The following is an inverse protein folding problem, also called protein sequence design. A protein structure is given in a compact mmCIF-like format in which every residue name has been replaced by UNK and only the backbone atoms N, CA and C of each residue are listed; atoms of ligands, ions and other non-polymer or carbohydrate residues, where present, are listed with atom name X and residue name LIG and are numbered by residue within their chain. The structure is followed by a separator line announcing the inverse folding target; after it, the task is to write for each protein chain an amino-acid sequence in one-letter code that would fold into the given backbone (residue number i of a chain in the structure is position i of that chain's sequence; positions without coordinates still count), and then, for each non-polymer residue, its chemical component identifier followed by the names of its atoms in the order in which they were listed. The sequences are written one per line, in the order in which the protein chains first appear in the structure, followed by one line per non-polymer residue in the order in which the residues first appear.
data_IF_038350006821
#
_entry.id   IF_038350006821
#
_cell.length_a   1.000
_cell.length_b   1.000
_cell.length_c   1.000
_cell.angle_alpha   90.00
_cell.angle_beta   90.00
_cell.angle_gamma   90.00
#
_symmetry.space_group_name_H-M   'P 1'
#
loop_
_entity.id
_entity.type
_entity.pdbx_description
1 polymer ?
#
# COMPACT_ATOMS: atom_id res chain seq x y z
N UNK A 1 51.75 -27.68 -3.41
CA UNK A 1 52.12 -29.26 -4.26
C UNK A 1 50.53 -29.66 -3.38
N UNK A 2 49.90 -30.41 -4.80
CA UNK A 2 48.84 -31.12 -4.99
C UNK A 2 47.63 -30.95 -4.30
N UNK A 3 46.08 -31.44 -4.83
CA UNK A 3 45.93 -31.64 -5.95
C UNK A 3 44.61 -31.77 -6.20
N UNK A 4 43.50 -31.42 -6.95
CA UNK A 4 42.30 -31.70 -7.91
C UNK A 4 41.55 -32.64 -7.61
N UNK A 5 40.13 -32.50 -6.98
CA UNK A 5 39.05 -33.11 -7.88
C UNK A 5 38.01 -32.38 -8.00
N UNK A 6 37.92 -32.66 -8.95
CA UNK A 6 36.41 -31.90 -10.03
C UNK A 6 35.27 -33.49 -9.71
N UNK A 7 34.11 -32.63 -9.42
CA UNK A 7 32.76 -34.10 -9.88
C UNK A 7 31.68 -33.18 -10.40
N UNK A 8 31.97 -33.13 -11.65
CA UNK A 8 30.74 -32.46 -13.02
C UNK A 8 29.38 -33.93 -12.53
N UNK A 9 28.56 -33.29 -12.42
CA UNK A 9 27.35 -33.97 -12.59
C UNK A 9 25.93 -33.26 -13.38
N UNK A 10 26.03 -33.81 -14.47
CA UNK A 10 25.08 -33.15 -15.43
C UNK A 10 23.85 -34.56 -15.03
N UNK A 11 23.00 -33.42 -15.07
CA UNK A 11 21.60 -34.69 -15.11
C UNK A 11 20.35 -34.07 -15.76
N UNK A 12 20.39 -34.04 -16.94
CA UNK A 12 19.19 -33.77 -17.76
C UNK A 12 17.64 -34.22 -17.29
N UNK A 13 16.70 -33.78 -17.24
CA UNK A 13 14.99 -34.97 -17.44
C UNK A 13 14.57 -33.97 -18.62
N UNK A 14 13.65 -35.01 -19.83
CA UNK A 14 13.39 -34.58 -20.75
C UNK A 14 12.08 -34.16 -20.71
N UNK A 15 11.12 -33.63 -21.32
CA UNK A 15 10.15 -33.33 -22.10
C UNK A 15 9.35 -34.69 -22.05
N UNK A 16 8.30 -34.20 -21.44
CA UNK A 16 6.78 -35.23 -22.30
C UNK A 16 6.16 -34.27 -22.48
N UNK A 17 5.64 -33.46 -23.50
CA UNK A 17 4.75 -33.62 -24.15
C UNK A 17 3.27 -34.68 -24.31
N UNK A 18 2.19 -33.93 -23.96
CA UNK A 18 0.88 -35.00 -24.25
C UNK A 18 -0.33 -34.35 -24.74
N UNK A 19 0.10 -33.81 -26.45
CA UNK A 19 -1.54 -33.73 -27.08
C UNK A 19 -2.28 -34.71 -26.87
N UNK A 20 -3.89 -34.30 -26.22
CA UNK A 20 -5.20 -35.20 -27.25
C UNK A 20 -5.78 -34.05 -26.74
N UNK A 21 -6.93 -33.64 -27.15
CA UNK A 21 -7.46 -33.64 -28.67
C UNK A 21 -9.26 -33.61 -28.33
N UNK A 22 -10.14 -32.51 -29.52
CA UNK A 22 -10.64 -32.61 -29.83
C UNK A 22 -12.11 -33.05 -29.10
N UNK A 23 -13.31 -32.31 -28.91
CA UNK A 23 -14.54 -32.57 -29.41
C UNK A 23 -15.65 -31.46 -29.14
N UNK A 24 -16.36 -31.21 -30.50
CA UNK A 24 -17.39 -30.31 -30.59
C UNK A 24 -18.49 -31.16 -30.23
N UNK A 25 -19.58 -30.73 -29.68
CA UNK A 25 -21.07 -30.82 -30.22
C UNK A 25 -22.19 -29.82 -29.78
N UNK A 26 -22.86 -29.52 -30.81
CA UNK A 26 -23.57 -28.17 -30.99
C UNK A 26 -25.32 -28.76 -30.68
N UNK A 27 -26.09 -27.86 -30.28
CA UNK A 27 -27.51 -27.94 -29.92
C UNK A 27 -28.00 -26.94 -29.54
N UNK A 28 -28.74 -25.93 -30.17
CA UNK A 28 -29.31 -25.15 -30.82
C UNK A 28 -30.69 -25.15 -29.79
N UNK A 29 -31.36 -23.54 -29.69
CA UNK A 29 -32.52 -22.97 -30.14
C UNK A 29 -33.22 -23.15 -28.79
N UNK A 30 -34.08 -22.25 -28.60
CA UNK A 30 -35.05 -21.30 -28.84
C UNK A 30 -35.55 -20.12 -27.98
N UNK A 31 -36.19 -18.91 -29.01
CA UNK A 31 -36.66 -18.17 -28.21
C UNK A 31 -38.21 -17.73 -27.58
N UNK A 32 -38.08 -16.79 -26.43
CA UNK A 32 -39.23 -16.08 -26.90
C UNK A 32 -39.32 -15.25 -26.06
N UNK A 33 -39.72 -13.91 -27.19
CA UNK A 33 -39.68 -12.71 -26.78
C UNK A 33 -41.22 -12.24 -26.18
N UNK A 34 -41.36 -11.17 -25.38
CA UNK A 34 -42.52 -10.37 -25.33
C UNK A 34 -42.56 -8.82 -24.47
N UNK A 35 -42.72 -7.79 -25.16
CA UNK A 35 -42.54 -6.79 -24.93
C UNK A 35 -44.31 -6.32 -24.79
N UNK A 36 -43.89 -5.41 -23.53
CA UNK A 36 -45.17 -4.25 -23.54
C UNK A 36 -44.70 -3.52 -22.90
N UNK A 37 -45.16 -1.93 -23.90
CA UNK A 37 -45.29 -0.44 -23.15
C UNK A 37 -46.52 -0.27 -22.87
N UNK A 38 -46.31 0.37 -21.58
CA UNK A 38 -47.26 1.75 -21.93
C UNK A 38 -47.16 2.59 -20.72
N UNK A 39 -47.00 4.05 -20.83
CA UNK A 39 -47.33 5.52 -21.21
C UNK A 39 -49.04 5.33 -20.29
N UNK A 40 -48.92 6.68 -19.86
CA UNK A 40 -49.61 7.64 -19.54
C UNK A 40 -49.27 8.85 -18.73
N UNK A 41 -49.15 10.12 -19.51
CA UNK A 41 -49.19 11.25 -18.52
C UNK A 41 -50.76 11.91 -17.92
N UNK A 42 -50.01 12.24 -16.88
CA UNK A 42 -51.44 13.56 -16.26
C UNK A 42 -50.66 14.87 -15.83
N UNK A 43 -50.92 16.03 -16.31
CA UNK A 43 -50.62 17.38 -16.20
C UNK A 43 -51.38 18.00 -15.12
N UNK A 44 -51.46 18.79 -14.05
CA UNK A 44 -51.78 20.02 -13.77
C UNK A 44 -50.79 20.24 -12.27
N UNK A 45 -49.95 21.74 -12.65
CA UNK A 45 -50.72 23.02 -12.46
C UNK A 45 -50.74 23.54 -11.19
N UNK A 46 -49.99 24.50 -10.73
CA UNK A 46 -50.31 25.77 -9.81
C UNK A 46 -49.18 26.42 -9.54
N UNK A 47 -48.51 28.19 -10.13
CA UNK A 47 -47.67 28.73 -10.08
C UNK A 47 -47.68 29.25 -8.07
N UNK A 48 -45.96 29.47 -8.25
CA UNK A 48 -45.69 30.77 -7.72
C UNK A 48 -45.29 30.67 -6.03
N UNK A 49 -44.23 31.12 -5.53
CA UNK A 49 -43.94 32.03 -5.24
C UNK A 49 -42.27 31.80 -4.73
N UNK A 50 -41.20 33.01 -5.47
CA UNK A 50 -40.17 33.30 -4.93
C UNK A 50 -39.89 33.31 -3.74
N UNK A 51 -38.64 32.73 -2.86
CA UNK A 51 -37.73 33.08 -2.21
C UNK A 51 -36.19 32.77 -2.71
N UNK A 52 -35.62 33.68 -2.99
CA UNK A 52 -34.25 33.96 -3.22
C UNK A 52 -33.80 33.58 -1.54
N UNK A 53 -33.00 32.35 -1.77
CA UNK A 53 -31.75 31.92 -0.82
C UNK A 53 -30.62 30.91 -1.59
N UNK A 54 -29.45 31.69 -1.99
CA UNK A 54 -28.35 31.16 -2.44
C UNK A 54 -27.55 30.02 -1.86
N UNK A 55 -27.86 28.90 -1.71
CA UNK A 55 -27.10 27.64 -1.68
C UNK A 55 -26.11 27.43 -2.25
N UNK A 56 -25.16 27.85 -1.69
CA UNK A 56 -23.60 27.44 -1.89
C UNK A 56 -23.83 25.98 -2.60
N UNK A 57 -23.43 25.65 -3.27
CA UNK A 57 -23.46 24.30 -3.90
C UNK A 57 -21.49 24.13 -3.77
N UNK A 58 -21.05 23.59 -2.63
CA UNK A 58 -19.65 23.45 -2.05
C UNK A 58 -19.47 21.99 -1.60
N UNK A 59 -20.21 21.26 -1.95
CA UNK A 59 -20.05 19.67 -2.19
C UNK A 59 -19.56 18.64 -3.34
N UNK A 60 -20.01 19.49 -4.37
CA UNK A 60 -19.67 18.55 -5.88
C UNK A 60 -18.53 18.37 -5.92
N UNK A 61 -17.53 19.77 -5.53
CA UNK A 61 -16.00 20.01 -6.26
C UNK A 61 -15.25 19.48 -5.15
N UNK A 62 -15.10 18.86 -3.93
CA UNK A 62 -13.84 17.95 -3.31
C UNK A 62 -14.44 16.75 -3.28
N UNK A 63 -15.51 16.22 -4.13
CA UNK A 63 -15.44 14.64 -4.28
C UNK A 63 -14.74 14.13 -5.48
N UNK A 64 -15.26 15.73 -6.52
CA UNK A 64 -13.93 15.10 -7.89
C UNK A 64 -12.53 15.09 -7.46
N UNK A 65 -11.68 16.32 -6.36
CA UNK A 65 -10.91 16.41 -6.64
C UNK A 65 -10.16 15.18 -5.71
N UNK A 66 -10.78 14.82 -4.75
CA UNK A 66 -10.04 13.45 -4.06
C UNK A 66 -10.47 12.11 -4.83
N UNK A 67 -11.03 12.40 -5.87
CA UNK A 67 -11.07 10.66 -6.93
C UNK A 67 -9.97 11.38 -7.59
N UNK A 68 -10.24 12.25 -8.20
CA UNK A 68 -8.16 12.40 -9.44
C UNK A 68 -7.25 12.19 -8.60
N UNK A 69 -7.06 12.77 -7.39
CA UNK A 69 -5.85 12.54 -6.62
C UNK A 69 -5.27 10.92 -6.15
N UNK A 70 -6.70 10.19 -5.73
CA UNK A 70 -6.66 8.87 -6.24
C UNK A 70 -5.89 8.23 -7.19
N UNK A 71 -6.55 8.28 -8.26
CA UNK A 71 -5.85 8.29 -9.93
C UNK A 71 -5.08 8.51 -10.01
N UNK A 72 -4.43 9.66 -9.20
CA UNK A 72 -2.96 10.06 -9.74
C UNK A 72 -2.04 9.20 -8.72
N UNK A 73 -2.05 8.86 -7.59
CA UNK A 73 -1.63 8.53 -6.71
C UNK A 73 -1.63 6.61 -7.04
N UNK A 74 -2.26 6.09 -7.99
CA UNK A 74 -2.35 4.59 -8.60
C UNK A 74 -1.77 4.60 -9.84
N UNK A 75 -1.59 5.74 -10.67
CA UNK A 75 -0.12 6.39 -11.80
C UNK A 75 0.80 5.87 -10.65
N UNK A 76 1.11 6.83 -9.96
CA UNK A 76 2.31 6.57 -9.39
C UNK A 76 3.01 4.92 -9.05
N UNK A 77 1.81 5.02 -7.79
CA UNK A 77 2.18 3.36 -8.00
C UNK A 77 2.19 2.78 -8.85
N UNK A 78 1.70 2.63 -10.05
CA UNK A 78 1.84 1.61 -11.43
C UNK A 78 3.46 1.95 -11.92
N UNK A 79 4.03 3.10 -12.13
CA UNK A 79 5.39 3.56 -12.38
C UNK A 79 6.04 2.22 -11.71
N UNK A 80 6.00 2.37 -9.97
CA UNK A 80 7.20 1.51 -9.45
C UNK A 80 7.04 0.12 -9.84
N UNK A 81 5.34 -0.22 -9.95
CA UNK A 81 4.92 -1.60 -10.10
C UNK A 81 5.76 -2.00 -11.48
N UNK A 82 5.75 -1.26 -12.46
CA UNK A 82 5.76 -1.47 -13.72
C UNK A 82 7.62 -1.92 -13.90
N UNK A 83 8.55 -0.87 -13.09
CA UNK A 83 10.03 -1.13 -12.94
C UNK A 83 10.17 -1.65 -11.60
N UNK A 84 9.39 -2.52 -10.90
CA UNK A 84 9.41 -3.13 -9.92
C UNK A 84 11.36 -3.13 -9.13
N UNK A 85 11.68 -3.98 -10.76
CA UNK A 85 13.31 -5.13 -10.02
C UNK A 85 14.13 -3.46 -9.50
N UNK A 86 14.13 -2.40 -10.26
CA UNK A 86 15.15 -1.16 -10.74
C UNK A 86 14.37 -0.19 -9.43
N UNK A 87 13.31 -0.33 -9.17
CA UNK A 87 12.95 0.81 -7.90
C UNK A 87 13.12 -0.52 -6.28
N UNK A 88 12.89 -1.09 -6.58
CA UNK A 88 13.38 -1.52 -5.17
C UNK A 88 14.87 -1.78 -4.66
N UNK A 89 15.90 -1.56 -5.79
CA UNK A 89 17.08 -0.71 -5.68
C UNK A 89 16.97 0.59 -5.17
N UNK A 90 16.63 1.30 -5.96
CA UNK A 90 15.96 2.77 -4.96
C UNK A 90 16.08 2.63 -3.60
N UNK A 91 15.05 1.77 -2.89
CA UNK A 91 14.19 1.89 -2.37
C UNK A 91 14.97 1.49 -0.77
N UNK A 92 15.59 0.33 -1.33
CA UNK A 92 17.09 -0.11 -0.42
C UNK A 92 18.28 0.82 -0.37
N UNK A 93 18.39 2.05 -1.46
CA UNK A 93 19.21 2.43 -0.95
C UNK A 93 19.03 3.58 -0.48
N UNK A 94 17.75 4.43 0.17
CA UNK A 94 16.77 5.22 0.96
C UNK A 94 17.40 4.97 2.35
N UNK A 95 16.85 4.03 2.68
CA UNK A 95 17.55 3.87 4.24
C UNK A 95 18.46 3.85 5.44
N UNK A 96 19.52 4.32 3.84
CA UNK A 96 20.84 4.15 4.87
C UNK A 96 20.87 5.75 4.78
N UNK A 97 20.42 7.02 4.65
CA UNK A 97 20.82 8.44 4.49
C UNK A 97 19.66 9.62 4.81
N UNK A 98 18.90 8.86 6.10
CA UNK A 98 17.77 9.96 6.35
C UNK A 98 18.56 10.63 7.40
N UNK A 99 19.66 12.03 6.76
CA UNK A 99 20.40 12.99 7.25
C UNK A 99 19.32 13.95 7.37
N UNK A 100 18.95 15.02 8.29
CA UNK A 100 17.93 15.90 8.70
C UNK A 100 18.37 16.88 7.31
N UNK A 101 18.71 17.05 6.24
CA UNK A 101 18.95 18.21 5.22
C UNK A 101 17.73 17.36 4.20
N UNK A 102 17.08 16.64 4.17
CA UNK A 102 16.18 16.19 3.39
C UNK A 102 14.63 16.65 3.99
N UNK A 103 14.61 17.10 4.50
CA UNK A 103 13.03 17.80 5.10
C UNK A 103 11.91 18.76 4.48
N UNK A 104 12.88 19.58 3.52
CA UNK A 104 12.37 20.47 2.77
C UNK A 104 12.37 19.89 0.68
N UNK A 105 12.67 18.88 0.63
CA UNK A 105 12.69 18.42 -0.92
C UNK A 105 11.28 17.76 -1.17
N UNK A 106 10.90 18.12 -2.19
CA UNK A 106 9.99 17.38 -2.98
C UNK A 106 10.03 15.89 -3.43
N UNK A 107 9.44 14.69 -3.26
CA UNK A 107 9.32 13.82 -3.16
C UNK A 107 10.40 12.53 -4.11
N UNK A 108 9.72 13.62 -5.60
CA UNK A 108 10.90 13.27 -6.85
C UNK A 108 12.10 13.94 -6.77
N UNK A 109 12.77 14.95 -6.34
CA UNK A 109 13.56 15.14 -5.70
C UNK A 109 14.52 14.32 -5.44
N UNK A 110 13.94 13.96 -3.91
CA UNK A 110 14.62 13.05 -2.84
C UNK A 110 14.88 12.06 -3.42
N UNK A 111 14.18 11.06 -4.36
CA UNK A 111 13.76 10.18 -5.17
C UNK A 111 14.99 10.21 -5.94
N UNK A 112 15.27 11.15 -7.26
CA UNK A 112 16.40 12.17 -7.80
C UNK A 112 17.80 11.73 -7.14
N UNK A 113 17.77 12.74 -6.31
CA UNK A 113 18.83 12.96 -5.37
C UNK A 113 19.55 11.10 -4.84
N UNK A 114 18.67 10.48 -4.13
CA UNK A 114 18.91 9.23 -4.03
C UNK A 114 19.36 8.34 -5.59
N UNK A 115 19.02 8.24 -6.23
CA UNK A 115 19.44 7.28 -7.74
C UNK A 115 21.45 8.55 -8.06
N UNK A 116 20.95 9.40 -7.96
CA UNK A 116 22.17 10.22 -8.13
C UNK A 116 23.87 10.26 -7.13
N UNK A 117 23.10 9.74 -5.86
CA UNK A 117 24.22 10.04 -4.87
C UNK A 117 25.03 8.39 -4.85
N UNK A 118 23.84 7.19 -5.50
CA UNK A 118 24.10 5.90 -6.14
C UNK A 118 24.72 5.86 -7.27
N UNK A 119 24.76 6.37 -8.14
CA UNK A 119 24.77 5.74 -10.11
C UNK A 119 25.56 4.58 -10.18
N UNK A 120 26.58 4.09 -9.16
CA UNK A 120 27.35 3.01 -9.69
C UNK A 120 26.71 2.04 -8.96
N UNK A 121 25.44 2.11 -8.79
CA UNK A 121 24.59 0.62 -8.19
C UNK A 121 23.89 0.41 -9.62
N UNK A 122 23.55 1.20 -10.49
CA UNK A 122 22.74 1.07 -11.72
C UNK A 122 23.05 1.02 -12.68
N UNK A 123 22.94 0.11 -14.09
CA UNK A 123 23.12 -0.26 -15.51
C UNK A 123 22.66 1.62 -16.17
N UNK A 124 23.20 1.95 -16.91
CA UNK A 124 22.77 2.95 -18.08
C UNK A 124 21.49 2.55 -18.96
N UNK A 125 20.95 1.36 -18.58
CA UNK A 125 19.49 1.02 -19.29
C UNK A 125 18.91 1.33 -18.11
N UNK A 126 18.84 0.83 -16.66
CA UNK A 126 18.33 1.02 -15.04
C UNK A 126 18.42 2.91 -15.20
N UNK A 127 19.05 3.63 -15.29
CA UNK A 127 19.40 4.84 -14.84
C UNK A 127 18.11 5.63 -16.28
N UNK A 128 18.04 5.35 -17.11
CA UNK A 128 17.56 5.98 -18.32
C UNK A 128 15.81 5.69 -17.65
N UNK A 129 15.52 4.53 -17.51
CA UNK A 129 14.63 3.97 -16.79
C UNK A 129 14.12 5.19 -15.58
N UNK A 130 14.71 5.09 -14.62
CA UNK A 130 14.72 5.82 -13.72
C UNK A 130 14.19 7.14 -13.65
N UNK A 131 14.85 7.93 -14.54
CA UNK A 131 15.00 8.96 -14.98
C UNK A 131 13.24 9.50 -15.73
N UNK A 132 13.41 8.60 -16.94
CA UNK A 132 11.53 8.45 -17.41
C UNK A 132 11.05 8.35 -16.18
N UNK A 133 10.70 7.95 -15.26
CA UNK A 133 9.86 7.79 -13.97
C UNK A 133 9.91 8.92 -13.52
N UNK A 134 10.65 9.28 -13.04
CA UNK A 134 11.49 10.42 -12.08
C UNK A 134 10.77 11.53 -12.66
N UNK A 135 10.57 11.95 -14.10
CA UNK A 135 9.94 12.97 -14.90
C UNK A 135 8.43 12.80 -14.74
N UNK A 136 7.69 11.79 -14.61
CA UNK A 136 6.31 11.24 -14.93
C UNK A 136 5.97 11.54 -12.82
N UNK A 137 6.43 11.13 -12.30
CA UNK A 137 6.24 11.23 -10.97
C UNK A 137 6.37 13.09 -10.50
N UNK A 138 7.24 13.42 -10.90
CA UNK A 138 7.48 15.00 -10.34
C UNK A 138 6.07 15.80 -11.43
N UNK A 139 5.45 15.61 -12.37
CA UNK A 139 4.43 15.75 -13.31
C UNK A 139 3.20 14.71 -12.47
N UNK A 140 3.06 14.39 -11.62
CA UNK A 140 2.05 13.20 -10.89
C UNK A 140 1.91 14.46 -9.45
N UNK A 141 2.74 14.45 -9.07
CA UNK A 141 2.86 15.57 -7.36
C UNK A 141 2.66 17.32 -7.96
N UNK A 142 2.94 17.20 -9.06
CA UNK A 142 2.55 19.18 -9.51
C UNK A 142 1.05 18.85 -9.71
N UNK A 143 0.43 17.97 -10.38
CA UNK A 143 -1.00 18.01 -10.45
C UNK A 143 -1.74 17.62 -8.70
N UNK A 144 -1.29 16.66 -8.29
CA UNK A 144 -1.90 16.44 -7.32
C UNK A 144 -2.04 17.68 -6.56
N UNK A 145 -1.00 18.29 -6.38
CA UNK A 145 -0.12 19.94 -5.52
C UNK A 145 -1.49 20.79 -6.11
N UNK A 146 -1.98 20.77 -7.52
CA UNK A 146 -2.66 21.90 -7.79
C UNK A 146 -4.22 21.20 -7.56
N UNK A 147 -4.46 20.09 -7.53
CA UNK A 147 -5.49 19.79 -6.85
C UNK A 147 -6.04 19.70 -5.41
N UNK A 148 -4.88 20.58 -4.63
CA UNK A 148 -4.88 21.38 -3.28
C UNK A 148 -4.69 20.24 -2.38
N UNK A 149 -4.09 19.15 -2.71
CA UNK A 149 -3.95 18.29 -1.62
C UNK A 149 -2.53 18.96 -0.75
N UNK A 150 -2.64 18.74 0.46
CA UNK A 150 -1.40 19.73 1.40
C UNK A 150 -0.46 18.82 2.05
N UNK A 151 -0.62 17.21 1.43
CA UNK A 151 0.50 16.59 1.59
C UNK A 151 1.86 16.54 0.49
N UNK A 152 1.39 17.00 -0.91
CA UNK A 152 2.23 17.42 -1.72
C UNK A 152 2.76 18.82 -1.06
N UNK A 153 4.28 18.89 -1.46
CA UNK A 153 5.16 20.07 -1.00
C UNK A 153 5.71 20.71 0.39
N UNK A 154 5.53 19.56 1.24
CA UNK A 154 6.25 19.71 2.28
C UNK A 154 6.70 18.19 1.89
N UNK A 155 7.77 17.80 2.40
CA UNK A 155 8.98 16.71 2.77
C UNK A 155 8.24 15.17 3.33
N UNK A 156 7.23 14.62 2.83
CA UNK A 156 6.76 13.13 3.16
C UNK A 156 7.48 11.52 2.58
N UNK A 157 9.02 12.17 2.67
CA UNK A 157 9.05 10.93 1.77
C UNK A 157 9.25 9.61 2.88
N UNK A 158 8.84 9.46 3.83
CA UNK A 158 8.88 9.19 4.78
C UNK A 158 7.59 9.53 6.15
N UNK A 159 6.65 9.26 6.50
CA UNK A 159 5.75 8.77 7.01
C UNK A 159 6.46 9.27 8.54
N UNK A 160 6.27 10.59 9.27
CA UNK A 160 7.21 11.21 10.31
C UNK A 160 7.24 10.19 11.75
N UNK A 161 8.45 10.08 11.97
CA UNK A 161 8.88 9.11 12.76
C UNK A 161 8.26 9.67 13.98
N UNK A 162 7.13 10.60 14.27
CA UNK A 162 6.36 11.23 15.36
C UNK A 162 4.77 11.74 15.45
N UNK A 163 4.78 10.92 14.60
CA UNK A 163 3.09 11.11 14.28
C UNK A 163 2.06 10.81 15.23
N UNK A 164 2.27 11.30 16.28
CA UNK A 164 1.42 11.45 17.81
C UNK A 164 -0.23 11.64 17.53
N UNK A 165 -0.82 10.27 17.63
CA UNK A 165 -2.24 10.50 17.65
C UNK A 165 -2.84 9.63 16.66
N UNK A 166 -1.78 9.15 15.73
CA UNK A 166 -2.12 8.60 13.80
C UNK A 166 -3.69 7.34 14.15
N UNK A 167 -3.11 6.95 15.29
CA UNK A 167 -4.49 5.67 15.51
C UNK A 167 -5.13 5.60 17.15
N UNK A 168 -4.74 6.74 17.38
CA UNK A 168 -5.60 6.79 18.75
C UNK A 168 -7.40 6.44 18.87
N UNK A 169 -7.53 7.36 18.10
CA UNK A 169 -8.86 7.83 17.75
C UNK A 169 -9.51 6.18 16.95
N UNK A 170 -8.97 5.45 16.14
CA UNK A 170 -8.92 4.28 15.25
C UNK A 170 -10.39 4.12 15.38
N UNK A 171 -11.28 3.84 14.46
CA UNK A 171 -12.41 3.34 13.87
C UNK A 171 -12.54 2.49 12.80
N UNK A 172 -12.54 1.31 12.81
CA UNK A 172 -12.21 0.41 11.68
C UNK A 172 -12.97 -1.01 11.83
N UNK A 173 -12.79 -2.22 10.49
CA UNK A 173 -12.90 -3.29 10.85
C UNK A 173 -11.89 -4.04 10.47
N UNK A 174 -11.65 -4.94 10.51
CA UNK A 174 -11.12 -6.29 10.35
C UNK A 174 -11.54 -6.83 8.60
N UNK A 175 -11.01 -7.79 8.03
CA UNK A 175 -11.29 -8.29 6.67
C UNK A 175 -12.57 -9.08 6.46
N UNK A 176 -12.76 -9.60 7.58
CA UNK A 176 -14.37 -10.42 7.65
C UNK A 176 -15.60 -9.32 8.44
N UNK A 177 -15.29 -7.79 8.27
CA UNK A 177 -16.70 -7.12 8.90
C UNK A 177 -16.49 -7.12 10.31
N UNK A 178 -15.81 -7.21 11.28
CA UNK A 178 -15.89 -6.80 12.93
C UNK A 178 -15.09 -5.78 13.06
N UNK A 179 -15.94 -5.46 13.80
CA UNK A 179 -15.08 -3.89 14.50
C UNK A 179 -14.41 -3.67 15.00
N UNK A 180 -13.07 -3.07 15.18
CA UNK A 180 -11.77 -2.64 15.57
C UNK A 180 -11.56 -1.54 15.71
N UNK A 181 -11.56 -0.98 17.00
CA UNK A 181 -11.26 0.09 17.97
C UNK A 181 -9.64 0.38 17.96
N UNK A 182 -9.33 1.62 18.80
CA UNK A 182 -7.88 1.68 19.27
C UNK A 182 -7.75 1.51 20.38
N UNK A 183 -7.91 0.55 20.65
CA UNK A 183 -8.17 -0.56 21.74
C UNK A 183 -7.23 -1.86 21.55
N UNK A 184 -6.88 -2.29 20.27
CA UNK A 184 -6.67 -3.38 19.63
C UNK A 184 -4.55 -2.96 20.19
N UNK A 185 -4.28 -1.57 19.91
CA UNK A 185 -3.10 -1.42 20.20
C UNK A 185 -2.78 -1.17 21.81
N UNK A 186 -3.91 -0.93 22.84
CA UNK A 186 -3.30 -1.17 24.36
C UNK A 186 -3.06 -2.66 24.58
N UNK A 187 -3.54 -3.44 23.97
CA UNK A 187 -3.17 -4.52 25.06
C UNK A 187 -1.63 -5.15 24.49
N UNK A 188 -1.17 -4.47 23.44
CA UNK A 188 0.35 -4.92 22.96
C UNK A 188 1.60 -3.46 23.62
N UNK A 189 2.89 -4.21 24.48
CA UNK A 189 3.70 -3.10 24.04
C UNK A 189 3.95 -2.26 22.87
N UNK A 190 4.09 -2.82 21.37
CA UNK A 190 4.29 -2.52 20.44
C UNK A 190 3.52 -3.21 19.69
N UNK A 191 2.91 -2.83 18.95
CA UNK A 191 2.11 -2.88 17.63
C UNK A 191 3.08 -3.09 16.06
N UNK A 192 3.73 -3.64 15.48
CA UNK A 192 4.40 -3.67 13.84
C UNK A 192 3.22 -4.01 12.95
N UNK A 193 2.54 -2.24 12.46
CA UNK A 193 2.03 -2.04 11.47
C UNK A 193 2.71 -1.77 10.06
N UNK A 194 1.96 -3.06 9.15
CA UNK A 194 2.70 -3.20 8.27
C UNK A 194 1.55 -2.63 6.83
N UNK A 195 2.07 -1.70 5.81
CA UNK A 195 0.98 -1.19 4.92
C UNK A 195 1.52 -1.88 3.28
N UNK A 196 0.25 -2.54 2.96
CA UNK A 196 0.81 -3.51 1.55
C UNK A 196 -0.25 -3.27 0.73
N UNK A 197 -0.46 -3.76 -0.77
CA UNK A 197 -1.53 -3.82 -1.65
C UNK A 197 -1.46 -4.68 -2.14
N UNK A 198 -2.65 -4.91 -3.00
CA UNK A 198 -2.77 -6.15 -3.48
C UNK A 198 -1.74 -6.24 -4.84
N UNK A 199 -1.17 -5.73 -5.59
CA UNK A 199 -0.37 -5.72 -6.61
C UNK A 199 0.93 -5.50 -6.23
N UNK A 200 1.34 -5.57 -4.49
CA UNK A 200 2.56 -5.53 -4.38
C UNK A 200 3.61 -6.67 -4.09
N UNK A 201 4.01 -7.10 -5.25
CA UNK A 201 4.84 -8.61 -5.08
C UNK A 201 5.85 -8.67 -3.78
N UNK A 202 6.82 -7.26 -3.58
CA UNK A 202 7.70 -7.30 -2.70
C UNK A 202 6.56 -7.61 -1.02
N UNK A 203 5.76 -6.59 -0.99
CA UNK A 203 4.61 -7.07 0.14
C UNK A 203 4.28 -8.49 0.28
N UNK A 204 3.81 -8.94 -0.58
CA UNK A 204 2.93 -10.04 -0.73
C UNK A 204 4.20 -11.49 -0.55
N UNK A 205 5.31 -11.21 -1.16
CA UNK A 205 6.59 -11.67 -0.72
C UNK A 205 6.88 -11.98 1.15
N UNK A 206 6.92 -10.79 1.52
CA UNK A 206 7.28 -11.09 2.78
C UNK A 206 6.24 -11.37 4.04
N UNK A 207 4.97 -11.28 3.46
CA UNK A 207 3.86 -11.58 4.49
C UNK A 207 3.59 -12.86 5.47
N UNK A 208 4.46 -14.09 4.60
CA UNK A 208 4.60 -15.37 5.68
C UNK A 208 5.99 -14.78 6.80
N UNK A 209 6.77 -13.82 6.48
CA UNK A 209 7.85 -13.37 7.16
C UNK A 209 7.51 -12.75 8.82
N UNK A 210 6.08 -11.69 7.89
CA UNK A 210 5.64 -11.30 9.28
C UNK A 210 4.69 -11.83 10.02
N UNK A 211 4.27 -12.99 9.24
CA UNK A 211 2.96 -14.15 9.94
C UNK A 211 4.15 -14.83 11.28
N UNK A 212 5.42 -14.98 10.84
CA UNK A 212 6.18 -15.56 11.58
C UNK A 212 7.11 -14.18 12.77
N UNK A 213 7.22 -13.31 12.20
CA UNK A 213 7.30 -12.20 12.98
C UNK A 213 6.11 -12.37 14.43
N UNK A 214 4.80 -12.05 13.87
CA UNK A 214 3.68 -12.09 14.58
C UNK A 214 4.27 -13.12 16.03
N UNK A 215 3.99 -14.15 15.56
CA UNK A 215 3.77 -15.43 16.39
C UNK A 215 4.91 -14.85 17.73
N UNK A 216 6.22 -14.79 17.23
CA UNK A 216 7.82 -14.28 18.43
C UNK A 216 6.91 -12.92 18.87
N UNK A 217 6.80 -11.90 18.37
CA UNK A 217 5.90 -11.35 19.06
C UNK A 217 5.15 -11.36 19.90
N UNK A 218 4.22 -12.29 19.84
CA UNK A 218 3.22 -12.74 20.97
C UNK A 218 4.16 -12.80 22.30
N UNK A 219 5.04 -13.65 22.22
CA UNK A 219 5.42 -14.26 23.86
C UNK A 219 6.46 -12.86 24.14
N UNK A 220 6.39 -11.41 23.49
CA UNK A 220 7.08 -10.65 23.97
C UNK A 220 6.15 -9.38 24.40
N UNK A 221 4.84 -9.55 24.03
CA UNK A 221 3.90 -8.28 24.57
C UNK A 221 3.65 -7.50 23.41
N UNK A 222 4.35 -8.25 22.11
CA UNK A 222 4.01 -7.75 20.54
C UNK A 222 2.72 -7.96 19.71
N UNK A 223 2.84 -7.62 18.81
CA UNK A 223 1.91 -7.84 17.75
C UNK A 223 2.10 -7.18 15.94
N UNK A 224 1.75 -7.87 14.92
CA UNK A 224 1.87 -7.28 13.98
C UNK A 224 0.32 -7.37 13.59
N UNK A 225 0.11 -6.06 12.78
CA UNK A 225 -1.37 -5.98 11.99
C UNK A 225 -0.62 -5.39 10.85
N UNK A 226 -2.02 -5.41 9.58
CA UNK A 226 -1.61 -5.48 8.00
C UNK A 226 -2.99 -4.23 7.66
N UNK A 227 -1.79 -3.50 7.49
CA UNK A 227 -3.18 -2.42 6.76
C UNK A 227 -3.04 -1.91 4.68
N UNK A 228 -3.80 -2.93 3.95
CA UNK A 228 -4.21 -3.15 2.86
C UNK A 228 -4.94 -1.47 2.27
N UNK A 229 -3.86 -0.50 1.41
CA UNK A 229 -3.96 0.47 0.92
C UNK A 229 -5.93 0.64 0.03
N UNK A 230 -5.40 -0.55 -0.58
CA UNK A 230 -6.66 -0.73 -1.23
C UNK A 230 -8.14 -1.45 -0.96
N UNK A 231 -8.10 -1.35 0.55
CA UNK A 231 -9.50 -1.63 1.17
C UNK A 231 -9.92 -0.85 2.23
N UNK A 232 -9.23 0.45 1.77
CA UNK A 232 -9.82 1.61 2.28
C UNK A 232 -11.03 1.61 2.02
N UNK A 233 -11.80 2.70 2.85
CA UNK A 233 -13.09 2.59 2.63
C UNK A 233 -14.58 1.47 2.50
N UNK A 234 -13.47 0.40 3.22
CA UNK A 234 -14.20 -0.67 3.19
C UNK A 234 -14.88 -1.32 1.28
N UNK A 235 -13.48 -0.77 0.25
CA UNK A 235 -14.01 -1.37 -0.59
C UNK A 235 -13.54 -2.98 -1.02
N UNK A 236 -14.57 -3.48 -1.74
CA UNK A 236 -15.11 -5.30 -1.51
C UNK A 236 -14.82 -5.74 -2.25
N UNK A 237 -13.77 -5.32 -3.72
CA UNK A 237 -12.95 -5.96 -4.46
C UNK A 237 -11.38 -6.38 -3.73
N UNK A 238 -11.28 -5.12 -3.11
CA UNK A 238 -9.54 -4.83 -2.74
C UNK A 238 -9.74 -5.77 -1.37
N UNK A 239 -10.91 -5.96 -0.89
CA UNK A 239 -10.90 -6.91 0.41
C UNK A 239 -11.07 -8.36 -0.23
N UNK A 240 -11.96 -8.73 -1.23
CA UNK A 240 -11.68 -10.09 -1.49
C UNK A 240 -10.53 -10.59 -2.27
N UNK A 241 -9.55 -9.57 -2.55
CA UNK A 241 -8.33 -9.89 -3.08
C UNK A 241 -7.46 -10.11 -1.91
N UNK A 242 -7.39 -9.33 -1.69
CA UNK A 242 -6.54 -9.48 -0.12
C UNK A 242 -6.84 -10.56 0.74
N UNK A 243 -7.86 -10.72 0.95
CA UNK A 243 -8.09 -12.25 1.64
C UNK A 243 -7.40 -13.47 1.25
N UNK A 244 -7.93 -13.34 -0.15
CA UNK A 244 -6.89 -14.57 -1.10
C UNK A 244 -5.75 -14.90 -0.60
N UNK A 245 -5.21 -13.40 -1.00
CA UNK A 245 -3.71 -12.97 -1.09
C UNK A 245 -3.07 -14.29 0.42
N UNK A 246 -3.79 -13.12 1.41
CA UNK A 246 -3.44 -13.42 3.24
C UNK A 246 -3.53 -15.23 3.11
N UNK A 247 -4.95 -15.71 2.48
CA UNK A 247 -5.09 -16.96 2.79
C UNK A 247 -4.02 -17.90 2.04
N UNK A 248 -3.65 -17.30 0.76
CA UNK A 248 -2.46 -18.22 -0.04
C UNK A 248 -0.64 -18.35 0.38
N UNK A 249 -1.06 -16.90 1.01
CA UNK A 249 0.42 -16.85 1.98
C UNK A 249 0.66 -17.39 3.17
N UNK A 250 -0.75 -17.50 3.97
CA UNK A 250 -0.69 -18.40 4.92
C UNK A 250 -0.89 -17.42 6.39
N UNK A 251 -1.44 -16.19 5.84
CA UNK A 251 -1.14 -15.25 6.76
C UNK A 251 -1.82 -15.49 8.52
N UNK A 252 -1.78 -15.05 9.03
CA UNK A 252 -2.95 -15.26 10.00
C UNK A 252 -2.94 -14.16 11.31
N UNK A 253 -2.51 -13.35 10.79
CA UNK A 253 -2.14 -12.16 12.19
C UNK A 253 -3.45 -11.09 11.36
N UNK A 254 -3.59 -9.73 12.32
CA UNK A 254 -5.04 -9.25 11.83
C UNK A 254 -4.96 -8.61 10.63
N UNK A 255 -5.31 -8.00 9.78
CA UNK A 255 -5.51 -7.38 8.74
C UNK A 255 -6.50 -6.66 8.91
N UNK A 256 -6.82 -5.28 9.07
CA UNK A 256 -7.92 -4.00 8.89
C UNK A 256 -7.71 -3.16 7.89
N UNK A 257 -8.86 -2.23 8.23
CA UNK A 257 -9.63 -1.44 7.09
C UNK A 257 -10.30 0.06 7.78
N UNK A 258 -10.48 1.21 7.58
CA UNK A 258 -10.90 2.33 7.76
C UNK A 258 -11.26 3.33 7.09
N UNK A 259 -12.20 4.10 7.08
CA UNK A 259 -12.48 5.47 6.25
C UNK A 259 -11.16 6.15 6.01
N UNK A 260 -10.88 6.60 4.86
CA UNK A 260 -9.46 6.82 4.34
C UNK A 260 -9.53 8.88 5.02
N UNK A 261 -10.73 8.91 5.23
CA UNK A 261 -10.52 10.68 5.64
C UNK A 261 -10.67 10.90 7.56
N UNK A 262 -10.23 9.50 7.92
CA UNK A 262 -9.46 9.66 9.29
C UNK A 262 -8.35 9.98 9.33
N UNK A 263 -7.33 10.38 10.37
CA UNK A 263 -6.40 10.43 10.61
C UNK A 263 -5.54 8.97 10.07
N UNK A 264 -5.86 8.16 10.65
CA UNK A 264 -5.01 6.65 10.38
C UNK A 264 -5.27 6.62 8.59
N UNK A 265 -6.21 6.93 8.22
CA UNK A 265 -6.41 6.88 6.67
C UNK A 265 -5.52 8.14 6.14
N UNK A 266 -5.70 9.15 6.49
CA UNK A 266 -4.84 10.31 6.10
C UNK A 266 -3.46 9.58 5.41
N UNK A 267 -2.66 9.08 7.11
CA UNK A 267 -1.82 8.46 7.06
C UNK A 267 -1.04 7.57 5.68
N UNK A 268 -2.39 6.61 5.96
CA UNK A 268 -2.20 5.12 5.13
C UNK A 268 -1.67 5.88 3.72
N UNK A 269 -3.06 6.88 3.04
CA UNK A 269 -2.81 8.05 1.83
C UNK A 269 -1.27 8.29 1.46
N UNK A 270 -0.65 8.52 2.30
CA UNK A 270 0.72 9.56 2.72
C UNK A 270 1.95 8.40 2.31
N UNK A 271 1.82 7.09 2.69
CA UNK A 271 2.60 6.11 1.87
C UNK A 271 2.46 5.89 0.67
N UNK A 272 4.26 6.69 0.44
CA UNK A 272 4.53 6.46 -0.62
C UNK A 272 5.08 5.44 -0.97
N UNK A 273 5.82 4.28 -0.74
CA UNK A 273 6.59 3.04 -0.94
C UNK A 273 5.95 2.27 -0.31
N UNK A 274 5.99 0.85 -0.86
CA UNK A 274 5.72 -0.41 -0.05
C UNK A 274 6.34 -1.63 -0.55
N UNK A 275 6.68 -2.54 0.59
CA UNK A 275 6.02 -2.31 1.75
C UNK A 275 6.75 -0.91 2.72
N UNK A 276 5.49 -0.90 3.94
CA UNK A 276 6.39 0.43 4.92
C UNK A 276 5.98 0.05 6.03
N UNK A 277 7.03 -0.47 6.92
CA UNK A 277 6.39 -0.75 8.44
C UNK A 277 6.85 -0.05 9.36
N UNK A 278 5.78 0.47 10.49
CA UNK A 278 6.15 1.00 11.29
C UNK A 278 5.28 0.56 12.81
N UNK A 279 6.04 1.56 13.76
CA UNK A 279 5.87 0.87 15.10
C UNK A 279 4.80 1.54 15.86
N UNK A 280 3.96 1.18 16.70
CA UNK A 280 2.99 2.00 17.09
C UNK A 280 2.51 1.25 18.76
N UNK A 281 2.71 2.71 19.49
CA UNK A 281 2.10 2.33 21.06
C UNK A 281 1.17 2.02 21.57
N UNK A 282 1.26 1.68 22.55
CA UNK A 282 -0.13 1.25 23.16
C UNK A 282 -1.31 2.38 23.18
N UNK A 283 -0.55 3.40 23.29
CA UNK A 283 -1.50 5.15 22.96
C UNK A 283 -2.07 5.18 21.50
N UNK A 284 -1.57 4.53 20.63
CA UNK A 284 -2.32 4.85 19.38
C UNK A 284 -0.73 5.15 18.52
N UNK A 285 0.13 6.22 18.66
CA UNK A 285 1.45 6.97 18.28
C UNK A 285 2.37 6.00 17.31
N UNK A 286 2.87 6.64 16.43
CA UNK A 286 4.10 5.81 15.70
C UNK A 286 5.09 6.11 16.45
N UNK A 287 5.82 5.36 16.79
CA UNK A 287 7.14 5.50 17.34
C UNK A 287 8.46 4.55 16.97
N UNK A 288 9.93 5.43 16.63
CA UNK A 288 11.13 4.80 16.15
C UNK A 288 10.55 5.33 14.27
N UNK A 289 11.38 4.95 13.69
CA UNK A 289 12.01 5.71 12.48
C UNK A 289 10.93 3.87 11.26
N UNK A 290 9.95 4.76 10.53
CA UNK A 290 9.24 3.83 9.51
C UNK A 290 10.79 3.20 8.70
N UNK A 291 10.10 1.69 8.70
CA UNK A 291 10.93 0.83 7.94
C UNK A 291 10.64 0.99 6.66
N UNK A 292 11.41 1.26 5.51
CA UNK A 292 11.07 0.88 4.12
C UNK A 292 11.45 -0.52 3.59
N UNK A 293 10.65 -0.85 2.54
CA UNK A 293 11.06 -2.22 1.93
C UNK A 293 11.23 -3.43 3.08
N UNK A 294 10.82 -4.77 2.58
CA UNK A 294 10.52 -6.37 2.46
C UNK A 294 11.35 -6.23 4.31
N UNK A 295 11.02 -7.05 5.20
CA UNK A 295 11.39 -7.64 5.98
C UNK A 295 12.26 -9.11 6.22
N UNK A 296 11.86 -9.53 4.70
CA UNK A 296 12.89 -10.94 4.12
C UNK A 296 14.23 -10.59 3.61
N UNK A 297 14.50 -9.35 3.70
CA UNK A 297 16.31 -8.85 3.96
C UNK A 297 16.11 -8.79 5.42
N UNK A 298 17.76 -9.76 5.95
CA UNK A 298 17.89 -9.91 7.33
C UNK A 298 18.37 -8.40 7.99
N UNK A 299 18.87 -7.44 7.18
CA UNK A 299 19.32 -6.09 7.12
C UNK A 299 17.79 -5.48 7.75
N UNK A 300 16.84 -5.53 7.04
CA UNK A 300 15.69 -4.70 7.64
C UNK A 300 15.03 -5.20 8.75
N UNK A 301 14.84 -7.02 8.87
CA UNK A 301 14.52 -7.38 9.99
C UNK A 301 15.39 -7.09 11.26
N UNK A 302 16.78 -7.06 11.21
CA UNK A 302 17.64 -6.84 12.41
C UNK A 302 17.17 -5.31 12.84
N UNK A 303 17.02 -4.69 12.22
CA UNK A 303 16.86 -3.22 12.34
C UNK A 303 15.35 -2.81 12.82
N UNK A 304 14.73 -3.81 12.38
CA UNK A 304 13.07 -3.43 12.94
C UNK A 304 13.19 -4.41 14.36
N UNK A 305 14.13 -5.55 14.34
CA UNK A 305 13.87 -5.89 15.74
C UNK A 305 14.62 -4.98 16.84
N UNK A 306 15.28 -4.26 16.59
CA UNK A 306 15.97 -3.29 17.37
C UNK A 306 15.57 -2.39 17.96
N UNK A 307 14.19 -1.55 16.94
CA UNK A 307 13.48 -0.75 17.35
C UNK A 307 12.24 -1.47 18.28
N UNK A 308 11.86 -2.11 17.69
CA UNK A 308 10.57 -3.22 18.75
C UNK A 308 11.11 -3.43 20.20
N UNK A 309 12.43 -3.85 20.69
CA UNK A 309 12.91 -4.28 22.10
C UNK A 309 13.28 -2.97 22.20
N UNK A 310 13.89 -1.67 21.81
CA UNK A 310 13.51 -0.51 22.35
C UNK A 310 12.19 0.07 23.07
N UNK A 311 11.21 -0.08 22.22
CA UNK A 311 9.66 0.08 22.59
C UNK A 311 9.16 -0.63 23.51
N UNK A 312 9.26 -2.02 23.38
CA UNK A 312 8.97 -2.45 24.88
C UNK A 312 9.83 -2.32 25.72
N UNK A 313 11.03 -1.75 26.03
CA UNK A 313 11.52 -1.48 27.29
C UNK A 313 10.96 -0.50 27.35
N UNK A 314 10.74 0.87 27.07
CA UNK A 314 10.17 2.14 27.35
C UNK A 314 9.14 1.60 27.84
N UNK A 315 8.01 0.96 27.49
CA UNK A 315 6.76 0.44 27.72
C UNK A 315 6.65 0.26 30.09
N UNK A 316 7.77 -0.30 30.13
CA UNK A 316 7.63 -0.71 31.65
C UNK A 316 8.01 -0.04 32.34
#
# INVERSE_FOLDING_TARGET
MKSKHLVTGILAFSMILALAGCSADKGSSAQSSSSVQSSSSVKSGSTMEERDSAIINGSDDTSSAASKIDDLYAKENQIFSDHQDVWNKVFGLMSKDTSESNQEMEYADFLENTINSNKDSFTEDELKTLEEDIKTIREIEKQIAELGDPSVGTNSAAPSSEATGTFSNLKGKDLDGNDVDSSIFSKSAVTVVNFWFNGCKPCIAELPDLDKLNKELESMGGQVIGINSETLNGDQAGIEEAKKILKEQGVSYKNIYFDDTTDAGAYTRNILAFPTTVLVDRNGNIVGEPLLGGIDKQENYDSLMAQIKQVIEADK
#
